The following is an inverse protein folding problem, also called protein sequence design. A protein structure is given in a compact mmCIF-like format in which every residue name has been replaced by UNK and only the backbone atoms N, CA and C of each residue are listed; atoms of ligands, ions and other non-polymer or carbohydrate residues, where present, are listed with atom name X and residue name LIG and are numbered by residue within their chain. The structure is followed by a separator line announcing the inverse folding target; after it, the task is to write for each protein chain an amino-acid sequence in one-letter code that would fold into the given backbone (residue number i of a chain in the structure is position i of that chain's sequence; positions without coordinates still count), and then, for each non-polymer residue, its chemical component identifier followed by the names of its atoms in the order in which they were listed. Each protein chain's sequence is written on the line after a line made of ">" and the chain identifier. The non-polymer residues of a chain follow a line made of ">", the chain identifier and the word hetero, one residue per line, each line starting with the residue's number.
data_IF_529150737664
#
_entry.id   IF_529150737664
#
_cell.length_a   1.000
_cell.length_b   1.000
_cell.length_c   1.000
_cell.angle_alpha   90.00
_cell.angle_beta   90.00
_cell.angle_gamma   90.00
#
_symmetry.space_group_name_H-M   'P 1'
#
loop_
_entity.id
_entity.type
_entity.pdbx_description
1 polymer ?
#
# COMPACT_ATOMS: atom_id res chain seq x y z
N UNK A 1 49.35 0.66 -41.28
CA UNK A 1 49.37 1.04 -39.81
C UNK A 1 48.77 2.29 -39.02
N UNK A 2 47.76 2.84 -38.75
CA UNK A 2 47.66 1.79 -37.95
C UNK A 2 46.02 2.37 -37.35
N UNK A 3 44.76 1.54 -37.75
CA UNK A 3 43.83 1.11 -36.77
C UNK A 3 43.36 2.13 -35.53
N UNK A 4 42.97 3.29 -36.01
CA UNK A 4 41.51 4.37 -35.28
C UNK A 4 40.65 4.13 -36.30
N UNK A 5 39.78 3.28 -36.63
CA UNK A 5 38.79 3.95 -36.48
C UNK A 5 37.76 3.23 -36.07
N UNK A 6 36.54 3.38 -35.71
CA UNK A 6 35.45 2.43 -34.42
C UNK A 6 36.04 2.48 -33.17
N UNK A 7 36.33 3.36 -32.30
CA UNK A 7 36.24 3.31 -30.44
C UNK A 7 35.56 4.36 -29.73
N UNK A 8 34.83 5.14 -30.33
CA UNK A 8 34.28 6.56 -29.64
C UNK A 8 32.91 6.15 -29.33
N UNK A 9 31.73 5.72 -30.17
CA UNK A 9 30.57 5.45 -30.59
C UNK A 9 29.79 4.47 -29.35
N UNK A 10 30.63 3.92 -28.16
CA UNK A 10 30.05 2.63 -27.90
C UNK A 10 30.08 3.12 -26.57
N UNK A 11 30.55 4.25 -25.94
CA UNK A 11 30.65 4.21 -24.09
C UNK A 11 29.32 4.81 -23.83
N UNK A 12 28.24 5.70 -24.61
CA UNK A 12 27.17 6.15 -24.34
C UNK A 12 26.01 5.70 -23.71
N UNK A 13 26.05 4.42 -23.97
CA UNK A 13 24.30 3.60 -24.17
C UNK A 13 24.57 3.04 -22.33
N UNK A 14 24.54 3.76 -21.62
CA UNK A 14 25.28 3.21 -20.18
C UNK A 14 24.79 4.57 -19.15
N UNK A 15 23.90 5.37 -19.67
CA UNK A 15 22.89 6.04 -19.21
C UNK A 15 21.68 5.30 -18.60
N UNK A 16 21.61 4.22 -17.41
CA UNK A 16 20.55 3.88 -17.32
C UNK A 16 19.77 4.82 -16.85
N UNK A 17 18.91 4.80 -16.79
CA UNK A 17 17.73 5.70 -16.64
C UNK A 17 17.73 4.99 -14.87
N UNK A 18 18.53 5.74 -13.96
CA UNK A 18 18.07 5.17 -12.31
C UNK A 18 16.65 5.98 -11.94
N UNK A 19 15.42 5.69 -12.27
CA UNK A 19 14.62 6.13 -11.68
C UNK A 19 14.78 5.78 -10.47
N UNK A 20 15.43 6.58 -9.38
CA UNK A 20 15.30 6.56 -8.01
C UNK A 20 14.07 6.17 -7.79
N UNK A 21 13.29 4.81 -7.43
CA UNK A 21 12.18 4.46 -6.98
C UNK A 21 12.46 5.05 -5.83
N UNK A 22 12.84 6.20 -5.10
CA UNK A 22 12.53 6.89 -3.73
C UNK A 22 11.14 5.63 -3.66
N UNK A 23 11.79 5.25 -2.79
CA UNK A 23 10.84 3.89 -1.52
C UNK A 23 9.36 5.05 -0.74
N UNK A 24 8.60 5.96 -0.90
CA UNK A 24 8.21 7.09 -0.15
C UNK A 24 7.18 6.10 0.50
N UNK A 25 6.77 4.66 0.66
CA UNK A 25 5.96 3.50 0.98
C UNK A 25 5.87 4.32 2.46
N UNK A 26 6.70 4.28 3.33
CA UNK A 26 6.76 4.85 4.95
C UNK A 26 5.86 6.34 5.05
N UNK A 27 5.44 6.94 3.90
CA UNK A 27 4.64 8.15 4.19
C UNK A 27 3.46 7.69 4.33
N UNK A 28 2.66 6.53 4.70
CA UNK A 28 1.51 5.98 4.21
C UNK A 28 1.54 5.05 5.91
N UNK A 29 2.56 4.45 6.63
CA UNK A 29 2.50 4.20 8.35
C UNK A 29 1.75 5.58 8.69
N UNK A 30 1.74 6.71 8.54
CA UNK A 30 1.57 7.39 9.21
C UNK A 30 0.79 8.31 8.66
N UNK A 31 -0.59 8.75 9.39
CA UNK A 31 -1.50 9.68 8.79
C UNK A 31 -2.64 9.57 8.74
N UNK A 32 -4.07 10.54 8.38
CA UNK A 32 -5.16 10.00 7.89
C UNK A 32 -5.46 9.81 7.06
N UNK A 33 -6.15 9.20 6.65
CA UNK A 33 -6.68 8.39 4.58
C UNK A 33 -7.73 8.02 5.21
N UNK A 34 -8.43 8.20 3.60
CA UNK A 34 -9.97 7.97 3.40
C UNK A 34 -9.84 6.41 2.12
N UNK A 35 -10.70 5.78 2.50
CA UNK A 35 -11.11 4.89 0.88
C UNK A 35 -12.37 5.28 0.67
N UNK A 36 -12.45 5.88 -0.73
CA UNK A 36 -13.81 6.40 -1.27
C UNK A 36 -15.12 5.27 -0.94
N UNK A 37 -16.00 5.74 -1.63
CA UNK A 37 -16.90 4.23 -1.72
C UNK A 37 -16.88 4.51 -3.04
N UNK A 38 -16.97 2.49 -3.50
CA UNK A 38 -17.06 2.19 -4.73
C UNK A 38 -16.13 1.14 -4.78
N UNK A 39 -15.95 0.41 -6.09
CA UNK A 39 -15.62 -0.85 -6.24
C UNK A 39 -15.87 -2.05 -5.23
N UNK A 40 -16.79 -1.61 -4.19
CA UNK A 40 -17.70 -2.89 -3.19
C UNK A 40 -17.37 -1.97 -1.81
N UNK A 41 -16.56 -1.23 -1.83
CA UNK A 41 -16.03 -0.22 -0.87
C UNK A 41 -17.08 0.77 -0.30
N UNK A 42 -17.19 0.60 0.84
CA UNK A 42 -18.09 1.62 1.44
C UNK A 42 -16.84 3.10 2.24
N UNK A 43 -16.93 4.35 2.05
CA UNK A 43 -16.42 5.10 2.58
C UNK A 43 -16.33 4.89 3.86
N UNK A 44 -14.64 5.04 4.23
CA UNK A 44 -14.20 4.38 5.36
C UNK A 44 -13.05 5.71 5.70
N UNK A 45 -12.95 6.25 6.82
CA UNK A 45 -11.77 7.40 7.02
C UNK A 45 -11.02 6.59 8.11
N UNK A 46 -9.18 6.38 7.79
CA UNK A 46 -8.94 5.85 8.73
C UNK A 46 -7.48 6.45 9.57
N UNK A 47 -7.26 6.41 10.42
CA UNK A 47 -6.11 7.34 11.15
C UNK A 47 -4.70 5.86 11.52
N UNK A 48 -4.27 6.49 10.88
CA UNK A 48 -3.06 4.92 11.32
C UNK A 48 -1.84 5.39 12.29
N UNK A 49 -1.39 5.01 12.83
CA UNK A 49 0.48 5.51 13.59
C UNK A 49 0.92 3.78 13.61
N UNK A 50 1.41 3.34 12.46
CA UNK A 50 2.52 2.58 12.52
C UNK A 50 1.41 1.00 12.20
N UNK A 51 1.95 0.88 13.88
CA UNK A 51 0.94 -0.64 14.48
C UNK A 51 -0.15 -0.88 14.59
N UNK A 52 -0.63 0.42 14.64
CA UNK A 52 -2.43 0.22 15.33
C UNK A 52 -2.79 1.53 13.65
N UNK A 53 -3.87 1.12 13.36
CA UNK A 53 -4.90 1.93 12.82
C UNK A 53 -6.58 2.07 13.12
N UNK A 54 -6.99 2.78 13.30
CA UNK A 54 -8.50 3.27 13.69
C UNK A 54 -9.37 3.37 12.27
N UNK A 55 -10.27 2.45 12.05
CA UNK A 55 -11.06 2.25 11.16
C UNK A 55 -12.44 3.21 11.73
N UNK A 56 -13.01 4.22 10.80
CA UNK A 56 -14.30 4.69 11.29
C UNK A 56 -15.35 4.66 9.71
N UNK A 57 -16.49 3.83 9.57
CA UNK A 57 -17.17 3.93 8.07
C UNK A 57 -18.78 4.20 9.22
N UNK A 58 -19.42 5.33 8.58
CA UNK A 58 -20.61 5.88 8.98
C UNK A 58 -20.81 5.84 10.69
N UNK A 59 -21.25 5.31 11.62
CA UNK A 59 -21.09 5.42 13.05
C UNK A 59 -20.11 4.13 13.96
N UNK A 60 -19.68 3.56 13.11
CA UNK A 60 -19.00 2.05 13.37
C UNK A 60 -17.35 2.59 13.19
N UNK A 61 -16.81 2.40 14.69
CA UNK A 61 -15.11 2.78 14.62
C UNK A 61 -14.76 1.07 15.39
N UNK A 62 -13.97 0.71 14.60
CA UNK A 62 -12.83 -0.10 14.80
C UNK A 62 -11.38 0.15 15.01
N UNK A 63 -11.05 -0.72 15.86
CA UNK A 63 -9.55 -0.54 16.29
C UNK A 63 -8.50 -1.80 15.62
N UNK A 64 -7.50 -1.67 14.61
CA UNK A 64 -6.89 -2.88 14.00
C UNK A 64 -5.35 -2.68 14.27
N UNK A 65 -4.85 -4.04 14.85
CA UNK A 65 -2.80 -3.88 15.01
C UNK A 65 -2.66 -4.28 13.38
N UNK A 66 -1.63 -3.53 12.95
CA UNK A 66 -0.61 -3.59 11.72
C UNK A 66 0.23 -4.26 12.05
N UNK A 67 0.79 -5.13 11.34
CA UNK A 67 2.12 -6.48 11.22
C UNK A 67 2.63 -5.87 9.87
N UNK A 68 3.55 -4.77 9.79
CA UNK A 68 4.40 -4.42 8.77
C UNK A 68 5.40 -5.91 8.11
N UNK A 69 5.20 -6.47 7.07
CA UNK A 69 6.19 -7.64 6.63
C UNK A 69 7.44 -6.93 5.63
N UNK A 70 6.55 -5.85 5.10
CA UNK A 70 7.56 -5.20 4.03
C UNK A 70 7.09 -3.69 3.84
N UNK A 71 7.05 -2.62 3.28
CA UNK A 71 7.16 -1.52 2.61
C UNK A 71 5.69 -1.73 1.88
N UNK A 72 5.34 -2.67 0.60
CA UNK A 72 4.23 -3.04 0.02
C UNK A 72 3.75 -4.20 0.53
N UNK A 73 3.63 -4.52 1.85
CA UNK A 73 2.50 -5.55 2.14
C UNK A 73 2.78 -5.94 4.15
N UNK A 74 1.65 -5.48 4.52
CA UNK A 74 1.18 -5.79 5.51
C UNK A 74 -0.13 -6.73 5.98
N UNK A 75 -0.36 -6.87 7.40
CA UNK A 75 -1.51 -7.29 8.24
C UNK A 75 -1.96 -6.36 9.07
N UNK A 76 -3.22 -6.60 8.67
CA UNK A 76 -4.45 -5.93 9.46
C UNK A 76 -4.92 -7.19 10.55
N UNK A 77 -5.24 -6.79 11.88
CA UNK A 77 -6.38 -7.42 12.58
C UNK A 77 -6.78 -6.92 13.72
N UNK A 78 -7.93 -7.40 13.46
CA UNK A 78 -9.14 -6.38 14.62
C UNK A 78 -8.75 -6.98 16.22
N UNK A 79 -8.62 -5.30 17.04
CA UNK A 79 -8.64 -5.55 18.54
C UNK A 79 -9.56 -6.56 18.83
N UNK A 80 -10.23 -6.05 18.81
CA UNK A 80 -12.19 -6.37 19.20
C UNK A 80 -12.83 -6.62 18.42
N UNK A 81 -12.55 -8.34 17.72
CA UNK A 81 -13.51 -8.59 16.20
C UNK A 81 -14.98 -8.94 16.71
N UNK A 82 -16.05 -8.20 16.24
CA UNK A 82 -17.50 -8.69 16.55
C UNK A 82 -18.24 -9.70 15.83
N UNK A 83 -17.40 -10.06 14.80
CA UNK A 83 -17.67 -11.48 14.22
C UNK A 83 -16.68 -12.05 13.35
N UNK A 84 -17.52 -13.57 13.13
CA UNK A 84 -16.66 -14.14 12.49
C UNK A 84 -15.38 -13.84 11.48
N UNK A 85 -16.13 -13.25 10.35
CA UNK A 85 -15.29 -12.98 9.84
C UNK A 85 -14.44 -11.64 9.80
N UNK A 86 -14.41 -11.06 10.81
CA UNK A 86 -13.26 -10.10 12.14
C UNK A 86 -12.09 -10.63 12.10
N UNK A 87 -12.62 -12.14 12.59
CA UNK A 87 -11.39 -13.04 13.53
C UNK A 87 -10.17 -13.60 12.10
N UNK A 88 -10.73 -13.07 11.25
CA UNK A 88 -9.31 -13.58 10.16
C UNK A 88 -8.32 -12.63 10.05
N UNK A 89 -7.34 -12.61 9.91
CA UNK A 89 -6.43 -11.45 9.04
C UNK A 89 -6.79 -10.85 7.35
N UNK A 90 -6.60 -9.59 7.86
CA UNK A 90 -6.58 -9.42 6.39
C UNK A 90 -5.35 -8.96 5.85
N UNK A 91 -5.12 -10.09 4.52
CA UNK A 91 -3.21 -9.48 4.08
C UNK A 91 -3.79 -8.62 3.04
N UNK A 92 -3.07 -7.23 3.20
CA UNK A 92 -2.76 -6.12 2.29
C UNK A 92 -1.60 -6.08 1.40
N UNK A 93 -2.01 -5.80 0.20
CA UNK A 93 -0.30 -5.66 -0.52
C UNK A 93 -0.72 -4.50 -1.76
N UNK A 94 0.21 -3.75 -0.64
CA UNK A 94 0.28 -2.36 -2.27
C UNK A 94 0.85 -2.62 -3.58
N UNK A 95 -0.18 -2.01 -4.29
CA UNK A 95 0.19 -2.62 -6.00
C UNK A 95 0.97 -1.08 -6.58
N UNK A 96 0.09 -0.18 -6.40
CA UNK A 96 0.78 1.09 -6.98
C UNK A 96 0.44 2.21 -5.85
N UNK A 97 2.04 3.03 -5.74
CA UNK A 97 2.26 4.01 -5.20
C UNK A 97 1.95 5.74 -6.45
N UNK A 98 1.34 6.53 -5.53
CA UNK A 98 1.01 7.89 -5.84
C UNK A 98 1.72 9.22 -5.00
N UNK A 99 1.74 10.20 -5.15
CA UNK A 99 1.94 11.06 -4.41
C UNK A 99 1.31 10.27 -2.99
N UNK A 100 -0.16 11.25 -2.69
CA UNK A 100 -0.89 11.31 -1.85
C UNK A 100 -1.67 9.66 -1.97
N UNK A 101 -1.67 8.72 -2.42
CA UNK A 101 -2.35 7.62 -2.88
C UNK A 101 -1.67 6.49 -2.92
N UNK A 102 -2.01 5.22 -2.55
CA UNK A 102 -1.55 4.14 -3.34
C UNK A 102 -2.88 3.57 -4.12
N UNK A 103 -2.92 2.50 -4.72
CA UNK A 103 -3.37 1.16 -5.20
C UNK A 103 -3.50 -0.36 -4.21
N UNK A 104 -4.25 -0.45 -3.50
CA UNK A 104 -3.84 -1.83 -2.83
C UNK A 104 -4.70 -3.22 -3.31
N UNK A 105 -4.42 -3.96 -2.75
CA UNK A 105 -5.31 -5.72 -3.03
C UNK A 105 -5.36 -5.98 -1.68
N UNK A 106 -6.76 -5.93 -0.94
CA UNK A 106 -6.97 -7.10 0.32
C UNK A 106 -7.56 -8.56 0.24
N UNK A 107 -6.92 -9.03 0.79
CA UNK A 107 -7.27 -10.80 1.23
C UNK A 107 -7.70 -10.74 2.65
N UNK A 108 -9.09 -11.57 2.80
CA UNK A 108 -9.12 -12.17 3.93
C UNK A 108 -8.78 -13.39 4.00
N UNK A 109 -8.27 -13.84 5.40
CA UNK A 109 -7.52 -15.09 5.58
C UNK A 109 -7.37 -15.85 4.88
N UNK A 110 -8.18 -17.52 4.44
CA UNK A 110 -7.68 -18.39 3.53
C UNK A 110 -8.75 -18.28 2.73
N UNK A 111 -9.63 -17.86 2.86
CA UNK A 111 -10.60 -17.39 1.94
C UNK A 111 -10.59 -17.23 0.49
N UNK A 112 -11.05 -17.20 -0.43
CA UNK A 112 -10.92 -16.86 -1.96
C UNK A 112 -11.54 -15.85 -2.31
N UNK A 113 -12.16 -14.62 -1.57
CA UNK A 113 -12.04 -13.42 -0.88
C UNK A 113 -10.85 -12.38 -1.51
N UNK A 114 -10.96 -11.80 -2.29
CA UNK A 114 -9.91 -10.78 -2.75
C UNK A 114 -10.38 -9.44 -3.26
N UNK A 115 -9.96 -8.40 -3.11
CA UNK A 115 -10.85 -7.11 -3.63
C UNK A 115 -9.37 -6.32 -3.79
N UNK A 116 -9.49 -4.90 -5.01
CA UNK A 116 -8.92 -3.79 -4.83
C UNK A 116 -9.61 -2.49 -4.68
N UNK A 117 -9.02 -1.64 -3.77
CA UNK A 117 -8.91 -0.53 -3.39
C UNK A 117 -8.21 0.37 -3.57
N UNK A 118 -7.99 1.67 -3.56
CA UNK A 118 -7.39 2.93 -3.70
C UNK A 118 -7.36 3.55 -2.12
N UNK A 119 -6.24 3.73 -1.65
CA UNK A 119 -6.22 4.66 -0.38
C UNK A 119 -5.64 6.12 -0.49
N UNK A 120 -6.27 7.39 0.06
CA UNK A 120 -5.48 8.23 0.00
C UNK A 120 -5.59 8.95 1.08
N UNK A 121 -4.32 9.75 0.88
CA UNK A 121 -3.46 10.53 2.12
C UNK A 121 -4.45 11.32 2.28
N UNK A 122 -5.62 12.28 3.12
CA UNK A 122 -6.11 13.44 3.57
C UNK A 122 -5.02 14.32 4.17
N UNK A 123 -4.57 13.38 5.29
CA UNK A 123 -3.56 14.47 6.36
C UNK A 123 -2.46 13.40 6.86
#
# INVERSE_FOLDING_TARGET
>A
MKTISLFLAFLTLFAACKSDIKDNSDQFKIGVFEIPAGKGFVKETIIRKDSIQISQHGTEIDTLSIEWKNNFFYTLRYLNPKTDLQKDPMFIQINKIYENAYDFTVKIGFSKFSKKGTLYKIK
#
